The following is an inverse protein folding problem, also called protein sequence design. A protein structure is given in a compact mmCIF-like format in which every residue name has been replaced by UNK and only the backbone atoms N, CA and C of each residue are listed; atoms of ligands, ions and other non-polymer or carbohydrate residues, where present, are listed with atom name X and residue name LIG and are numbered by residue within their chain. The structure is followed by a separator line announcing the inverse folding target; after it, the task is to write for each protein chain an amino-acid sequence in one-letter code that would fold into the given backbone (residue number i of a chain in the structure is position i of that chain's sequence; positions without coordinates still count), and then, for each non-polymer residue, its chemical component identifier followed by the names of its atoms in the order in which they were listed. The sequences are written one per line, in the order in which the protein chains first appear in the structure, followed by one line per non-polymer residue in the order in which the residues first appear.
data_IF_091359186276
#
_entry.id   IF_091359186276
#
_cell.length_a   1.000
_cell.length_b   1.000
_cell.length_c   1.000
_cell.angle_alpha   90.00
_cell.angle_beta   90.00
_cell.angle_gamma   90.00
#
_symmetry.space_group_name_H-M   'P 1'
#
loop_
_entity.id
_entity.type
_entity.pdbx_description
1 polymer ?
#
# COMPACT_ATOMS: atom_id res chain seq x y z
N UNK A 1 36.93 -31.05 39.29
CA UNK A 1 37.33 -29.59 38.53
C UNK A 1 35.25 -29.33 38.75
N UNK A 2 34.55 -29.02 39.05
CA UNK A 2 33.14 -28.57 38.27
C UNK A 2 33.27 -28.07 37.65
N UNK A 3 33.29 -28.75 36.29
CA UNK A 3 32.75 -28.17 35.00
C UNK A 3 31.83 -26.52 35.10
N UNK A 4 32.27 -25.69 34.75
CA UNK A 4 31.32 -24.61 34.03
C UNK A 4 30.60 -24.28 33.12
N UNK A 5 30.42 -25.37 32.03
CA UNK A 5 29.99 -25.77 30.79
C UNK A 5 28.34 -25.44 30.68
N UNK A 6 28.21 -26.21 32.20
CA UNK A 6 26.39 -26.45 31.77
C UNK A 6 25.80 -24.74 32.55
N UNK A 7 26.43 -24.37 32.94
CA UNK A 7 26.02 -22.98 33.31
C UNK A 7 25.94 -21.58 32.45
N UNK A 8 27.03 -21.86 31.70
CA UNK A 8 27.49 -21.19 30.32
C UNK A 8 26.57 -21.49 29.07
N UNK A 9 25.80 -22.92 29.06
CA UNK A 9 25.00 -23.19 27.60
C UNK A 9 23.98 -22.67 28.46
N UNK A 10 23.02 -22.84 29.51
CA UNK A 10 21.94 -22.46 30.10
C UNK A 10 21.90 -21.17 30.24
N UNK A 11 23.19 -19.94 30.08
CA UNK A 11 23.14 -18.56 30.46
C UNK A 11 22.68 -17.92 28.70
N UNK A 12 23.40 -18.94 27.98
CA UNK A 12 23.36 -18.59 26.78
C UNK A 12 22.16 -18.88 26.11
N UNK A 13 21.14 -20.26 26.50
CA UNK A 13 19.79 -20.14 25.87
C UNK A 13 18.65 -19.02 26.65
N UNK A 14 19.04 -18.42 28.25
CA UNK A 14 18.33 -17.65 28.86
C UNK A 14 18.05 -16.33 27.92
N UNK A 15 19.95 -16.15 27.46
CA UNK A 15 19.67 -14.76 26.94
C UNK A 15 19.37 -14.85 24.98
N UNK A 16 19.30 -16.00 25.04
CA UNK A 16 18.37 -16.15 23.31
C UNK A 16 17.19 -16.06 23.37
N UNK A 17 16.72 -16.57 24.50
CA UNK A 17 15.04 -16.64 24.71
C UNK A 17 14.57 -15.22 24.65
N UNK A 18 15.57 -14.06 26.19
CA UNK A 18 15.00 -12.69 26.50
C UNK A 18 15.52 -12.07 24.67
N UNK A 19 16.19 -12.31 24.04
CA UNK A 19 16.18 -11.72 22.34
C UNK A 19 15.02 -11.89 21.80
N UNK A 20 14.67 -13.49 21.79
CA UNK A 20 13.24 -13.57 20.96
C UNK A 20 12.44 -12.76 21.59
N UNK A 21 12.42 -12.85 22.85
CA UNK A 21 11.09 -12.05 23.84
C UNK A 21 11.09 -10.25 22.97
N UNK A 22 11.82 -10.29 22.84
CA UNK A 22 12.40 -8.76 22.10
C UNK A 22 12.03 -8.14 21.47
N UNK A 23 12.23 -9.09 20.14
CA UNK A 23 11.90 -9.22 18.78
C UNK A 23 10.41 -9.33 18.43
N UNK A 24 9.88 -10.33 19.62
CA UNK A 24 8.42 -10.25 19.40
C UNK A 24 7.83 -8.98 19.72
N UNK A 25 8.09 -8.73 20.56
CA UNK A 25 7.31 -7.52 21.45
C UNK A 25 7.44 -6.11 20.56
N UNK A 26 8.59 -5.91 19.42
CA UNK A 26 9.18 -4.88 18.91
C UNK A 26 8.62 -5.25 17.27
N UNK A 27 8.21 -6.43 16.86
CA UNK A 27 8.31 -6.70 15.56
C UNK A 27 6.79 -6.39 15.36
N UNK A 28 6.41 -5.33 14.19
CA UNK A 28 5.43 -4.86 13.69
C UNK A 28 5.49 -5.41 12.27
N UNK A 29 4.23 -6.52 11.92
CA UNK A 29 4.19 -7.49 10.95
C UNK A 29 3.24 -6.13 9.38
N UNK A 30 4.41 -6.43 8.68
CA UNK A 30 3.78 -5.48 7.24
C UNK A 30 2.94 -6.17 6.61
N UNK A 31 1.85 -5.33 5.93
CA UNK A 31 0.83 -5.85 5.02
C UNK A 31 1.73 -6.74 4.01
N UNK A 32 3.34 -6.50 3.47
CA UNK A 32 3.55 -6.97 2.41
C UNK A 32 4.52 -8.18 2.27
N UNK A 33 4.25 -8.81 3.83
CA UNK A 33 5.11 -9.71 4.28
C UNK A 33 3.66 -10.78 4.55
N UNK A 34 2.50 -10.39 3.95
CA UNK A 34 1.40 -11.64 4.25
C UNK A 34 1.56 -12.61 3.10
N UNK A 35 0.86 -13.37 3.47
CA UNK A 35 0.23 -14.38 2.10
C UNK A 35 -0.38 -13.69 1.02
N UNK A 36 -0.64 -14.05 -0.21
CA UNK A 36 -1.27 -13.10 -1.11
C UNK A 36 -2.85 -13.38 -0.87
N UNK A 37 -3.20 -14.14 0.22
CA UNK A 37 -4.10 -14.54 0.55
C UNK A 37 -4.96 -13.34 1.29
N UNK A 38 -4.19 -13.56 2.45
CA UNK A 38 -4.35 -12.83 3.16
C UNK A 38 -4.36 -11.08 3.57
N UNK A 39 -3.10 -11.37 2.38
CA UNK A 39 -3.18 -9.52 1.96
C UNK A 39 -4.30 -9.48 0.98
N UNK A 40 -5.06 -9.89 0.08
CA UNK A 40 -6.53 -9.61 -0.50
C UNK A 40 -7.52 -9.56 0.43
N UNK A 41 -7.51 -10.43 1.31
CA UNK A 41 -8.91 -10.42 2.50
C UNK A 41 -8.47 -9.20 3.27
N UNK A 42 -7.29 -8.53 3.65
CA UNK A 42 -6.76 -7.56 4.40
C UNK A 42 -6.69 -6.29 3.90
N UNK A 43 -6.17 -6.24 2.31
CA UNK A 43 -6.92 -4.84 1.65
C UNK A 43 -8.20 -4.90 0.99
N UNK A 44 -9.49 -6.12 0.90
CA UNK A 44 -10.46 -5.61 0.68
C UNK A 44 -11.28 -5.01 1.96
N UNK A 45 -11.13 -6.07 3.16
CA UNK A 45 -11.40 -4.99 4.28
C UNK A 45 -11.16 -3.87 4.74
N UNK A 46 -9.85 -3.42 4.41
CA UNK A 46 -9.68 -1.77 4.60
C UNK A 46 -9.90 -0.76 3.30
N UNK A 47 -10.29 -1.31 2.52
CA UNK A 47 -10.86 -0.63 1.37
C UNK A 47 -12.18 -0.38 1.43
N UNK A 48 -12.58 -1.07 2.70
CA UNK A 48 -14.12 -0.30 2.89
C UNK A 48 -14.24 0.61 3.97
N UNK A 49 -13.01 0.60 5.00
CA UNK A 49 -13.03 1.93 5.92
C UNK A 49 -12.08 2.66 5.60
N UNK A 50 -12.16 3.13 4.13
CA UNK A 50 -11.35 4.32 3.19
C UNK A 50 -12.59 5.98 3.66
N UNK A 51 -11.35 6.78 3.86
CA UNK A 51 -11.96 8.21 4.17
C UNK A 51 -11.68 8.80 3.61
N UNK A 52 -13.02 9.69 2.63
CA UNK A 52 -12.07 10.44 1.04
C UNK A 52 -11.24 11.84 2.23
N UNK A 53 -10.06 12.19 1.43
CA UNK A 53 -9.48 13.19 1.95
C UNK A 53 -7.93 12.91 3.10
N UNK A 54 -8.04 11.24 3.64
CA UNK A 54 -7.08 11.32 3.64
C UNK A 54 -6.09 11.09 3.24
N UNK A 55 -4.72 11.07 3.65
CA UNK A 55 -3.45 11.41 3.02
C UNK A 55 -3.20 10.00 2.10
N UNK A 56 -2.31 10.07 1.27
CA UNK A 56 -1.16 8.84 0.53
C UNK A 56 -0.61 8.39 1.51
N UNK A 57 0.04 8.74 2.06
CA UNK A 57 0.97 8.37 3.53
C UNK A 57 -0.02 7.65 4.61
N UNK A 58 -0.84 8.28 4.86
CA UNK A 58 -2.08 7.40 5.97
C UNK A 58 -2.92 6.07 4.94
N UNK A 59 -2.54 6.24 3.78
CA UNK A 59 -3.50 5.00 3.41
C UNK A 59 -2.07 4.03 2.76
N UNK A 60 -0.79 4.49 2.71
CA UNK A 60 0.16 3.54 2.03
C UNK A 60 0.55 2.82 4.25
N UNK A 61 0.49 3.43 5.35
CA UNK A 61 0.40 3.16 6.32
C UNK A 61 -0.41 2.28 6.42
N UNK A 62 -1.26 2.05 6.26
CA UNK A 62 -2.11 1.26 6.43
C UNK A 62 -2.47 0.09 5.61
N UNK A 63 -2.53 -0.20 4.45
CA UNK A 63 -2.71 -1.11 3.34
C UNK A 63 -1.02 -1.24 2.85
N UNK A 64 -0.36 -0.93 2.99
CA UNK A 64 1.31 -1.30 2.50
C UNK A 64 1.37 -0.78 1.15
N UNK A 65 2.39 -0.51 0.50
CA UNK A 65 2.85 -0.79 -0.68
C UNK A 65 1.67 -1.02 -1.86
N UNK A 66 1.53 -0.23 -2.90
CA UNK A 66 0.46 -0.40 -3.94
C UNK A 66 0.73 -1.71 -4.50
N UNK A 67 0.18 -2.74 -5.35
CA UNK A 67 0.80 -3.54 -6.20
C UNK A 67 1.07 -3.02 -7.89
N UNK A 68 0.29 -1.96 -8.18
CA UNK A 68 0.30 -0.92 -9.21
C UNK A 68 0.62 0.43 -8.85
N UNK A 69 1.19 1.56 -9.96
CA UNK A 69 1.08 2.55 -9.11
C UNK A 69 0.74 3.68 -10.89
N UNK A 70 0.25 4.77 -11.31
CA UNK A 70 0.43 5.01 -11.71
C UNK A 70 0.49 6.59 -11.61
N UNK A 71 1.02 8.23 -11.69
CA UNK A 71 0.91 9.59 -11.61
C UNK A 71 1.09 10.57 -12.64
N UNK A 72 0.26 11.60 -12.36
CA UNK A 72 0.75 12.57 -13.46
C UNK A 72 0.69 13.91 -12.76
N UNK A 73 1.96 14.34 -13.54
CA UNK A 73 1.29 16.36 -12.52
C UNK A 73 1.27 17.08 -14.02
N UNK A 74 0.11 17.86 -13.36
CA UNK A 74 -0.18 18.94 -15.17
C UNK A 74 -0.93 19.88 -14.05
N UNK A 75 -0.25 21.52 -14.57
CA UNK A 75 -1.09 22.75 -14.39
C UNK A 75 -0.88 23.17 -12.32
N UNK A 76 0.02 22.39 -11.85
CA UNK A 76 0.62 22.60 -10.92
C UNK A 76 -0.48 21.47 -9.75
N UNK A 77 -1.11 20.44 -10.38
CA UNK A 77 -2.12 19.73 -9.56
C UNK A 77 -1.42 18.29 -10.12
N UNK A 78 -1.28 17.38 -8.59
CA UNK A 78 -0.66 16.19 -8.84
C UNK A 78 -1.95 15.25 -8.76
N UNK A 79 -1.69 14.38 -9.82
CA UNK A 79 -3.16 12.82 -9.82
C UNK A 79 -2.02 11.73 -9.96
N UNK A 80 -2.63 11.02 -8.57
CA UNK A 80 -2.32 9.52 -8.26
C UNK A 80 -3.35 8.77 -8.31
N UNK A 81 -2.73 7.14 -9.10
CA UNK A 81 -3.50 6.43 -9.02
C UNK A 81 -2.93 5.17 -8.11
N UNK A 82 -3.29 4.03 -6.97
CA UNK A 82 -2.91 3.01 -6.60
C UNK A 82 -3.74 1.80 -6.54
N UNK A 83 -3.07 1.12 -7.25
CA UNK A 83 -3.34 -0.13 -7.38
C UNK A 83 -3.60 -1.33 -6.50
N UNK A 84 -4.61 -1.95 -5.64
CA UNK A 84 -4.67 -3.01 -4.29
C UNK A 84 -5.05 -3.84 -4.86
N UNK A 85 -4.78 -4.89 -4.85
CA UNK A 85 -5.73 -6.67 -4.89
C UNK A 85 -6.39 -6.65 -3.88
N UNK A 86 -7.89 -6.79 -4.64
CA UNK A 86 -8.70 -6.71 -3.44
C UNK A 86 -9.65 -7.99 -4.06
N UNK A 87 -9.01 -8.37 -5.00
CA UNK A 87 -10.17 -9.95 -5.23
C UNK A 87 -9.32 -10.71 -6.68
N UNK A 88 -9.82 -12.54 -6.48
CA UNK A 88 -9.02 -12.64 -6.93
C UNK A 88 -9.56 -13.26 -8.03
N UNK A 89 -9.51 -12.86 -9.72
CA UNK A 89 -9.87 -13.37 -11.10
C UNK A 89 -9.14 -14.74 -11.67
N UNK A 90 -7.93 -14.89 -11.51
CA UNK A 90 -6.81 -15.79 -12.15
C UNK A 90 -5.90 -16.62 -11.17
N UNK A 91 -5.59 -17.83 -11.24
CA UNK A 91 -4.58 -18.10 -10.28
C UNK A 91 -3.32 -18.77 -11.42
N UNK A 92 -2.42 -17.62 -12.00
CA UNK A 92 -1.37 -17.62 -12.49
C UNK A 92 -0.39 -17.13 -11.80
N UNK A 93 -0.48 -17.11 -10.76
CA UNK A 93 0.89 -16.39 -10.07
C UNK A 93 1.24 -15.00 -10.34
N UNK A 94 0.70 -14.17 -11.09
CA UNK A 94 0.56 -13.00 -11.40
C UNK A 94 -0.82 -12.08 -11.08
N UNK A 95 -0.24 -10.93 -10.30
CA UNK A 95 -1.68 -10.07 -10.26
C UNK A 95 -1.22 -8.95 -11.83
N UNK A 96 -2.95 -8.76 -11.92
CA UNK A 96 -3.23 -8.04 -12.98
C UNK A 96 -4.53 -6.63 -12.69
N UNK A 97 -4.45 -5.84 -13.15
CA UNK A 97 -5.22 -4.52 -12.96
C UNK A 97 -6.81 -4.70 -12.18
N UNK A 98 -7.27 -5.73 -13.07
CA UNK A 98 -8.72 -6.18 -13.52
C UNK A 98 -8.95 -7.24 -12.03
N UNK A 99 -7.80 -7.91 -10.81
CA UNK A 99 -7.97 -8.42 -9.72
C UNK A 99 -7.82 -6.96 -8.25
N UNK A 100 -7.71 -5.60 -9.31
CA UNK A 100 -7.22 -4.45 -8.23
C UNK A 100 -8.55 -3.46 -8.01
N UNK A 101 -8.93 -3.02 -6.79
CA UNK A 101 -9.19 -1.77 -6.47
C UNK A 101 -8.10 -0.34 -6.85
N UNK A 102 -8.44 0.20 -7.64
CA UNK A 102 -8.23 1.84 -7.78
C UNK A 102 -8.32 2.42 -6.59
N UNK A 103 -7.64 3.29 -6.26
CA UNK A 103 -7.71 4.18 -5.29
C UNK A 103 -7.01 5.65 -6.13
N UNK A 104 -7.77 6.89 -6.44
CA UNK A 104 -7.26 8.26 -6.72
C UNK A 104 -7.25 8.94 -6.00
N UNK A 105 -5.88 9.87 -5.86
CA UNK A 105 -5.41 10.61 -4.93
C UNK A 105 -5.10 11.75 -6.04
N UNK A 106 -5.44 13.35 -5.77
CA UNK A 106 -5.05 14.33 -5.94
C UNK A 106 -4.55 15.27 -4.94
N UNK A 107 -3.52 15.82 -5.55
CA UNK A 107 -2.59 16.71 -4.36
C UNK A 107 -2.41 15.80 -3.08
N UNK A 108 -2.14 14.61 -3.04
CA UNK A 108 -1.62 13.57 -2.03
C UNK A 108 -2.92 13.21 -0.99
N UNK A 109 -4.24 13.77 -1.76
CA UNK A 109 -5.33 13.38 -0.59
C UNK A 109 -6.35 12.85 -1.46
N UNK A 110 -6.70 11.29 -0.79
CA UNK A 110 -7.53 10.45 -1.31
C UNK A 110 -9.42 11.20 -2.25
N UNK A 111 -9.76 10.80 -3.41
CA UNK A 111 -10.87 11.27 -3.96
C UNK A 111 -12.04 10.48 -4.60
N UNK A 112 -11.09 9.48 -4.64
CA UNK A 112 -12.03 8.25 -4.87
C UNK A 112 -11.48 6.80 -4.99
N UNK A 113 -12.19 5.74 -4.68
CA UNK A 113 -11.64 4.35 -4.80
C UNK A 113 -13.05 3.66 -5.72
N UNK A 114 -12.79 2.35 -6.19
CA UNK A 114 -13.43 1.58 -6.78
C UNK A 114 -13.30 1.20 -8.38
N UNK A 115 -14.36 0.94 -9.15
CA UNK A 115 -14.65 -0.11 -10.14
C UNK A 115 -14.12 1.93 -10.97
N UNK A 116 -14.97 2.92 -11.62
CA UNK A 116 -15.02 3.85 -12.19
C UNK A 116 -13.46 4.51 -11.95
N UNK A 117 -13.05 4.28 -10.98
CA UNK A 117 -11.87 5.42 -10.55
C UNK A 117 -10.72 5.83 -11.22
N UNK A 118 -10.50 3.98 -11.79
CA UNK A 118 -8.88 4.74 -13.19
C UNK A 118 -9.67 5.32 -14.05
N UNK A 119 -11.26 5.47 -14.79
CA UNK A 119 -11.43 5.91 -15.87
C UNK A 119 -12.00 7.37 -15.69
N UNK A 120 -12.02 7.24 -14.20
CA UNK A 120 -12.05 9.20 -13.59
C UNK A 120 -10.22 9.48 -13.82
N UNK A 121 -9.20 8.90 -13.64
CA UNK A 121 -7.83 9.20 -13.84
C UNK A 121 -7.49 9.52 -14.82
N UNK A 122 -8.12 8.27 -15.90
CA UNK A 122 -7.89 8.59 -17.05
C UNK A 122 -8.33 9.70 -18.03
N UNK A 123 -9.46 9.82 -17.19
CA UNK A 123 -10.48 11.59 -17.67
C UNK A 123 -9.96 12.80 -17.62
N UNK A 124 -9.10 12.87 -15.94
CA UNK A 124 -8.84 13.83 -15.64
C UNK A 124 -7.64 14.43 -16.26
N UNK A 125 -7.17 13.41 -16.97
CA UNK A 125 -5.45 13.23 -17.34
C UNK A 125 -5.65 13.42 -18.77
N UNK A 126 -6.76 12.95 -19.58
CA UNK A 126 -7.10 13.78 -20.65
C UNK A 126 -7.45 15.11 -20.62
N UNK A 127 -8.05 15.80 -20.28
CA UNK A 127 -8.63 17.31 -19.77
C UNK A 127 -7.75 17.96 -19.26
N UNK A 128 -6.59 17.56 -18.75
CA UNK A 128 -5.31 18.57 -17.97
C UNK A 128 -4.34 18.35 -19.61
N UNK A 129 -4.70 17.73 -20.83
CA UNK A 129 -4.00 17.99 -22.12
C UNK A 129 -4.48 18.84 -22.45
N UNK A 130 -6.05 19.14 -22.93
CA UNK A 130 -6.77 19.37 -23.33
C UNK A 130 -6.99 21.11 -23.17
N UNK A 131 -6.60 21.54 -21.75
CA UNK A 131 -6.93 22.53 -21.25
C UNK A 131 -6.05 23.70 -21.85
N UNK A 132 -5.11 23.25 -22.98
CA UNK A 132 -3.89 24.19 -23.25
C UNK A 132 -4.27 25.22 -23.98
N UNK A 133 -4.28 26.99 -22.96
CA UNK A 133 -4.55 28.05 -23.65
C UNK A 133 -3.06 28.47 -24.23
N UNK A 134 -2.99 28.45 -26.00
CA UNK A 134 -2.64 29.37 -26.42
C UNK A 134 -3.64 30.29 -26.46
N UNK A 135 -3.25 30.94 -25.78
CA UNK A 135 -3.60 32.98 -26.23
C UNK A 135 -5.12 33.16 -25.59
N UNK A 136 -4.96 34.13 -24.45
CA UNK A 136 -5.64 35.34 -24.60
C UNK A 136 -4.74 35.85 -23.18
N UNK A 137 -4.36 36.88 -23.26
CA UNK A 137 -4.39 38.57 -23.71
C UNK A 137 -2.78 39.09 -23.91
N UNK A 138 -2.33 39.77 -24.81
CA UNK A 138 -2.67 41.35 -25.87
C UNK A 138 -2.24 41.88 -24.78
#
# INVERSE_FOLDING_TARGET
MKGKAPVIIGSIFVAYLLFIAVVILFYEPKPEEMSWEDRQAYNLSKVTELQLGQTLEQTIETLGRADFSEAIQTHGQSLQVLFYRTQHVKSDGKTTKDECTPLLFKDGRLQAWGEDTYQQYLQQHIQSLQTNPKQTQK
#
